data_IF_144547727609
#
_entry.id   IF_144547727609
#
_cell.length_a   1.000
_cell.length_b   1.000
_cell.length_c   1.000
_cell.angle_alpha   90.00
_cell.angle_beta   90.00
_cell.angle_gamma   90.00
#
_symmetry.space_group_name_H-M   'P 1'
#
loop_
_entity.id
_entity.type
_entity.pdbx_description
1 polymer ?
#
# COMPACT_ATOMS: atom_id res chain seq x y z
N UNK A 1 -1.32 -2.44 15.71
CA UNK A 1 -2.37 -1.42 14.91
C UNK A 1 -1.76 -0.37 14.22
N UNK A 2 -1.89 0.51 13.01
CA UNK A 2 -1.45 1.78 12.51
C UNK A 2 -2.32 2.71 12.68
N UNK A 3 -2.30 3.86 12.48
CA UNK A 3 -3.03 5.13 12.10
C UNK A 3 -2.26 6.36 11.32
N UNK A 4 -3.16 6.22 10.20
CA UNK A 4 -2.67 7.08 9.57
C UNK A 4 -3.85 8.38 9.62
N UNK A 5 -3.04 9.52 9.82
CA UNK A 5 -3.57 10.81 9.60
C UNK A 5 -4.48 11.38 8.63
N UNK A 6 -3.43 11.14 7.27
CA UNK A 6 -4.24 11.67 6.33
C UNK A 6 -5.32 10.96 5.69
N UNK A 7 -6.73 10.78 5.54
CA UNK A 7 -7.83 10.43 4.98
C UNK A 7 -7.77 11.22 3.81
N UNK A 8 -7.39 10.67 2.66
CA UNK A 8 -8.03 10.90 1.00
C UNK A 8 -7.91 9.99 0.27
N UNK A 9 -8.88 9.83 -0.44
CA UNK A 9 -9.18 8.67 -1.50
C UNK A 9 -8.45 8.16 -2.04
N UNK A 10 -7.85 8.30 -2.37
CA UNK A 10 -6.28 7.43 -3.18
C UNK A 10 -5.43 6.38 -2.12
N UNK A 11 -5.25 7.00 -0.34
CA UNK A 11 -5.21 6.27 0.67
C UNK A 11 -6.29 4.83 0.77
N UNK A 12 -7.48 5.66 0.63
CA UNK A 12 -8.39 4.16 0.91
C UNK A 12 -8.59 3.20 -0.28
N UNK A 13 -8.18 3.42 -1.74
CA UNK A 13 -8.57 2.78 -2.66
C UNK A 13 -6.97 2.00 -2.70
N UNK A 14 -5.59 2.62 -2.37
CA UNK A 14 -4.67 1.55 -2.32
C UNK A 14 -5.14 0.95 -0.79
N UNK A 15 -5.14 1.06 -0.05
CA UNK A 15 -5.46 -0.05 1.10
C UNK A 15 -6.44 -0.97 1.07
N UNK A 16 -7.56 -0.67 -0.03
CA UNK A 16 -8.59 -1.72 -0.71
C UNK A 16 -8.14 -2.98 -1.69
N UNK A 17 -6.86 -2.18 -2.36
CA UNK A 17 -6.19 -2.99 -3.01
C UNK A 17 -5.21 -4.35 -1.93
N UNK A 18 -4.80 -3.70 -0.93
CA UNK A 18 -3.72 -4.53 0.14
C UNK A 18 -4.72 -5.33 0.60
N UNK A 19 -5.81 -4.99 0.92
CA UNK A 19 -6.82 -6.06 1.60
C UNK A 19 -7.30 -6.91 1.24
N UNK A 20 -7.19 -6.73 -0.28
CA UNK A 20 -8.09 -7.77 -1.29
C UNK A 20 -6.59 -8.48 -1.56
N UNK A 21 -5.65 -8.42 -1.88
CA UNK A 21 -4.66 -9.63 -2.10
C UNK A 21 -4.05 -10.05 -0.42
N UNK A 22 -4.92 -9.70 0.66
CA UNK A 22 -4.70 -10.19 2.17
C UNK A 22 -2.84 -10.17 2.49
N UNK A 23 -2.94 -9.08 2.41
CA UNK A 23 -1.41 -8.37 2.70
C UNK A 23 -1.88 -6.91 3.81
N UNK A 24 -3.31 -6.90 4.19
CA UNK A 24 -3.26 -6.34 5.24
C UNK A 24 -4.54 -6.46 5.74
N UNK A 25 -5.14 -6.94 7.07
CA UNK A 25 -6.13 -6.70 7.75
C UNK A 25 -7.74 -5.95 7.15
N UNK A 26 -8.66 -5.88 7.71
CA UNK A 26 -9.75 -4.93 7.56
C UNK A 26 -9.04 -3.76 8.59
N UNK A 27 -9.95 -2.25 7.65
CA UNK A 27 -8.97 -1.54 8.61
C UNK A 27 -10.55 -0.60 8.40
N UNK A 28 -10.73 0.85 9.29
CA UNK A 28 -11.82 1.28 9.50
C UNK A 28 -10.85 3.09 9.07
N UNK A 29 -11.88 3.85 9.19
CA UNK A 29 -12.29 5.18 8.79
C UNK A 29 -13.19 5.58 9.95
N UNK A 30 -12.51 6.44 10.49
CA UNK A 30 -13.44 7.73 11.35
C UNK A 30 -12.61 8.82 10.98
N UNK A 31 -14.10 9.49 11.17
CA UNK A 31 -13.74 11.58 11.08
C UNK A 31 -14.36 11.84 12.40
N UNK A 32 -12.86 12.18 12.66
CA UNK A 32 -12.85 13.25 13.81
C UNK A 32 -13.16 14.61 13.39
N UNK A 33 -13.91 15.32 13.28
CA UNK A 33 -13.51 16.75 13.24
C UNK A 33 -13.06 17.85 12.40
N UNK A 34 -12.10 17.86 11.80
CA UNK A 34 -11.03 17.86 11.06
C UNK A 34 -10.28 16.78 9.62
N UNK A 35 -9.38 16.48 9.47
CA UNK A 35 -8.85 15.41 8.62
C UNK A 35 -9.01 14.15 9.22
N UNK A 36 -10.39 13.17 8.88
CA UNK A 36 -10.20 12.25 9.45
C UNK A 36 -8.77 10.80 9.37
N UNK A 37 -9.33 10.06 10.30
CA UNK A 37 -8.22 9.15 10.14
C UNK A 37 -8.68 7.62 10.14
N UNK A 38 -7.55 6.86 9.39
CA UNK A 38 -7.30 5.38 9.30
C UNK A 38 -6.81 4.86 10.33
N UNK A 39 -7.59 3.67 10.59
CA UNK A 39 -7.18 2.76 11.27
C UNK A 39 -6.77 1.20 10.75
N UNK A 40 -5.71 0.71 10.18
CA UNK A 40 -5.36 -0.31 9.99
C UNK A 40 -4.74 -1.08 10.73
N UNK A 41 -5.54 -2.74 10.72
CA UNK A 41 -4.82 -4.05 11.46
C UNK A 41 -3.91 -4.63 10.31
N UNK A 42 -2.77 -5.29 10.91
CA UNK A 42 -1.40 -5.32 10.10
C UNK A 42 -2.09 -6.63 10.49
N UNK A 43 -1.59 -7.68 9.81
CA UNK A 43 -1.36 -9.32 9.88
C UNK A 43 0.10 -10.15 9.87
N UNK A 44 1.02 -9.05 9.68
CA UNK A 44 2.50 -9.68 9.57
C UNK A 44 3.02 -9.92 8.18
N UNK A 45 2.37 -9.52 7.31
CA UNK A 45 2.66 -10.48 5.58
C UNK A 45 3.44 -8.96 4.95
N UNK A 46 3.01 -7.31 5.46
CA UNK A 46 3.97 -6.27 4.72
C UNK A 46 5.21 -6.92 5.15
N UNK A 47 6.43 -6.84 4.33
CA UNK A 47 7.48 -6.92 4.92
C UNK A 47 7.91 -5.35 4.60
N UNK A 48 7.69 -4.64 3.35
CA UNK A 48 8.10 -3.51 3.24
C UNK A 48 6.69 -2.85 1.82
N UNK A 49 6.49 -1.82 2.20
CA UNK A 49 5.60 -0.90 1.13
C UNK A 49 6.13 0.76 1.60
N UNK A 50 6.00 1.28 0.14
CA UNK A 50 6.61 2.45 -0.02
C UNK A 50 5.51 3.30 -1.00
N UNK A 51 5.81 4.10 -1.29
CA UNK A 51 5.55 5.22 -2.80
C UNK A 51 6.92 5.74 -3.60
N UNK A 52 5.97 5.41 -4.84
CA UNK A 52 7.28 5.94 -5.46
C UNK A 52 6.97 7.23 -5.78
N UNK A 53 7.96 8.50 -5.25
CA UNK A 53 7.59 9.87 -5.56
C UNK A 53 7.85 10.26 -7.11
N UNK A 54 7.18 11.05 -7.82
CA UNK A 54 6.90 11.68 -8.87
C UNK A 54 6.23 10.17 -10.00
N UNK A 55 4.69 10.66 -10.39
CA UNK A 55 3.77 10.23 -10.92
C UNK A 55 4.65 10.25 -12.77
N UNK A 56 5.12 9.00 -12.93
CA UNK A 56 5.74 8.73 -14.13
C UNK A 56 4.79 8.68 -15.01
N UNK A 57 4.83 8.95 -16.30
CA UNK A 57 3.79 8.32 -17.39
C UNK A 57 4.79 7.13 -17.35
N UNK A 58 4.17 6.21 -17.96
CA UNK A 58 5.14 4.47 -18.05
C UNK A 58 3.69 4.24 -18.78
N UNK A 59 4.66 3.58 -20.21
CA UNK A 59 4.32 3.13 -21.26
C UNK A 59 3.62 1.91 -21.37
N UNK A 60 3.19 0.83 -21.35
CA UNK A 60 2.76 -0.72 -21.08
C UNK A 60 3.88 -1.21 -21.45
N UNK A 61 4.69 -1.12 -22.54
CA UNK A 61 6.05 -2.08 -22.82
C UNK A 61 7.35 -1.52 -21.66
N UNK A 62 6.89 -0.59 -20.79
CA UNK A 62 8.48 -0.24 -19.96
C UNK A 62 7.51 -0.92 -17.96
N UNK A 63 6.48 -1.37 -18.48
CA UNK A 63 6.08 -2.19 -17.12
C UNK A 63 7.10 -2.94 -16.40
N UNK A 64 7.22 -4.07 -17.73
CA UNK A 64 8.33 -5.25 -16.75
C UNK A 64 9.69 -4.79 -16.66
N UNK A 65 10.64 -3.90 -17.17
CA UNK A 65 11.33 -3.14 -16.57
C UNK A 65 11.47 -2.06 -15.02
N UNK A 66 9.88 -1.19 -15.06
CA UNK A 66 10.07 -1.04 -13.82
C UNK A 66 9.70 -2.08 -12.63
N UNK A 67 8.80 -3.32 -13.31
CA UNK A 67 8.76 -4.45 -12.26
C UNK A 67 10.15 -4.60 -11.74
N UNK A 68 10.79 -4.61 -12.38
CA UNK A 68 12.69 -5.77 -11.93
C UNK A 68 12.92 -4.33 -11.30
N UNK A 69 13.10 -3.18 -11.53
CA UNK A 69 14.06 -2.00 -11.06
C UNK A 69 13.11 -1.69 -8.96
N UNK A 70 11.96 -2.28 -9.14
CA UNK A 70 10.85 -2.03 -8.04
C UNK A 70 11.94 -3.21 -7.06
N UNK A 71 12.16 -2.81 -5.84
CA UNK A 71 12.26 -3.33 -4.83
C UNK A 71 11.48 -4.63 -4.77
N UNK A 72 11.51 -5.83 -5.26
CA UNK A 72 10.58 -7.13 -5.38
C UNK A 72 9.70 -6.97 -3.53
N UNK A 73 8.20 -6.96 -4.33
CA UNK A 73 7.75 -7.58 -3.11
C UNK A 73 7.58 -8.54 -2.68
N UNK A 74 8.44 -9.56 -3.69
CA UNK A 74 8.73 -11.28 -3.64
C UNK A 74 9.75 -11.64 -3.28
N UNK A 75 10.77 -10.91 -3.12
CA UNK A 75 12.16 -10.77 -2.67
C UNK A 75 12.35 -11.36 -1.40
N UNK A 76 11.26 -11.78 -0.37
CA UNK A 76 10.97 -11.83 1.07
C UNK A 76 10.04 -13.57 0.73
N UNK A 77 9.77 -13.58 0.03
CA UNK A 77 9.17 -15.29 -0.42
C UNK A 77 10.29 -16.11 -0.96
N UNK A 78 11.13 -16.23 -1.36
CA UNK A 78 12.46 -16.84 -1.71
C UNK A 78 13.31 -16.78 -0.58
N UNK A 79 13.61 -16.39 0.55
CA UNK A 79 14.39 -16.96 1.25
C UNK A 79 13.40 -17.51 2.53
N UNK A 80 13.03 -18.63 2.82
CA UNK A 80 12.39 -19.14 3.88
C UNK A 80 10.95 -20.14 3.53
#
# INVERSE_FOLDING_TARGET
MLLFRPCSKVIIWFLTVMMKHSYIGKFEITDDHGTGKIIVNLTGRVNKCGVISSRFDVQPKDLEKWQNNLPHPASLVSLY
#
